data_IF_054101918756
#
_entry.id   IF_054101918756
#
_cell.length_a   1.000
_cell.length_b   1.000
_cell.length_c   1.000
_cell.angle_alpha   90.00
_cell.angle_beta   90.00
_cell.angle_gamma   90.00
#
_symmetry.space_group_name_H-M   'P 1'
#
loop_
_entity.id
_entity.type
_entity.pdbx_description
1 polymer ?
#
# COMPACT_ATOMS: atom_id res chain seq x y z
N UNK A 1 42.08 -22.41 -39.57
CA UNK A 1 40.74 -23.05 -38.85
C UNK A 1 40.24 -22.46 -37.14
N UNK A 2 39.81 -21.61 -37.20
CA UNK A 2 38.82 -20.59 -36.34
C UNK A 2 38.16 -21.13 -35.60
N UNK A 3 38.46 -21.13 -34.03
CA UNK A 3 38.08 -21.61 -32.50
C UNK A 3 36.54 -21.01 -32.74
N UNK A 4 35.93 -22.58 -31.94
CA UNK A 4 34.52 -22.41 -31.31
C UNK A 4 34.12 -22.15 -29.90
N UNK A 5 34.50 -20.78 -29.78
CA UNK A 5 33.54 -20.93 -27.92
C UNK A 5 32.14 -21.08 -28.02
N UNK A 6 32.16 -22.22 -27.20
CA UNK A 6 30.68 -21.97 -26.56
C UNK A 6 30.83 -20.87 -25.34
N UNK A 7 29.49 -20.14 -25.43
CA UNK A 7 29.67 -19.17 -24.67
C UNK A 7 28.10 -19.91 -24.12
N UNK A 8 28.01 -20.75 -22.43
CA UNK A 8 27.21 -20.75 -21.63
C UNK A 8 26.81 -19.59 -21.04
N UNK A 9 25.68 -18.49 -21.44
CA UNK A 9 24.92 -17.98 -20.66
C UNK A 9 24.09 -18.32 -19.69
N UNK A 10 24.59 -18.20 -18.30
CA UNK A 10 24.80 -18.20 -17.49
C UNK A 10 22.81 -17.54 -16.88
N UNK A 11 21.70 -17.97 -17.23
CA UNK A 11 20.67 -16.66 -16.77
C UNK A 11 20.90 -17.19 -15.15
N UNK A 12 21.58 -15.81 -14.69
CA UNK A 12 21.99 -15.57 -12.76
C UNK A 12 20.44 -14.99 -12.65
N UNK A 13 19.26 -15.60 -12.48
CA UNK A 13 18.31 -15.41 -11.43
C UNK A 13 18.52 -14.31 -10.45
N UNK A 14 18.61 -13.00 -10.73
CA UNK A 14 19.03 -12.03 -9.87
C UNK A 14 18.02 -12.35 -9.03
N UNK A 15 17.42 -12.76 -8.05
CA UNK A 15 16.60 -12.22 -7.21
C UNK A 15 16.66 -11.01 -6.20
N UNK A 16 16.60 -9.91 -7.20
CA UNK A 16 15.73 -8.74 -6.57
C UNK A 16 14.68 -8.86 -5.99
N UNK A 17 15.29 -8.88 -4.48
CA UNK A 17 14.81 -8.64 -3.28
C UNK A 17 13.49 -7.72 -3.44
N UNK A 18 12.45 -8.48 -3.27
CA UNK A 18 11.25 -7.26 -3.46
C UNK A 18 11.13 -6.49 -2.18
N UNK A 19 11.55 -5.47 -2.14
CA UNK A 19 11.59 -4.40 -1.02
C UNK A 19 9.90 -4.14 -0.53
N UNK A 20 9.31 -4.79 0.26
CA UNK A 20 7.67 -5.26 0.03
C UNK A 20 7.50 -4.06 1.37
N UNK A 21 7.41 -2.72 0.82
CA UNK A 21 7.01 -1.99 1.35
C UNK A 21 5.41 -1.46 1.00
N UNK A 22 4.54 -2.30 0.76
CA UNK A 22 3.06 -1.67 -0.01
C UNK A 22 3.03 0.07 0.43
N UNK A 23 2.75 0.58 -1.05
CA UNK A 23 2.62 2.02 -0.94
C UNK A 23 1.10 2.10 -0.09
N UNK A 24 1.45 2.74 1.38
CA UNK A 24 0.44 3.38 2.45
C UNK A 24 -0.05 4.78 2.45
N UNK A 25 -1.02 4.93 2.80
CA UNK A 25 -1.87 6.12 2.82
C UNK A 25 -2.50 6.95 4.17
N UNK A 26 -2.08 7.92 4.75
CA UNK A 26 -2.55 8.11 6.28
C UNK A 26 -3.65 8.68 5.82
N UNK A 27 -4.44 9.17 7.14
CA UNK A 27 -5.34 10.20 7.01
C UNK A 27 -5.42 11.19 7.66
N UNK A 28 -5.44 12.48 7.45
CA UNK A 28 -5.91 13.79 8.20
C UNK A 28 -6.76 14.22 9.00
N UNK A 29 -6.12 14.23 10.12
CA UNK A 29 -7.57 14.50 11.45
C UNK A 29 -7.65 16.35 11.44
N UNK A 30 -8.29 16.54 11.35
CA UNK A 30 -8.94 17.88 11.38
C UNK A 30 -8.99 18.82 12.97
N UNK A 31 -8.30 19.68 13.50
CA UNK A 31 -8.06 20.13 14.50
C UNK A 31 -7.28 19.83 15.18
N UNK A 32 -6.67 20.45 16.43
CA UNK A 32 -5.56 20.24 17.33
C UNK A 32 -5.66 19.03 18.17
N UNK A 33 -4.50 18.75 19.17
CA UNK A 33 -4.58 17.37 20.13
C UNK A 33 -4.07 16.02 19.97
N UNK A 34 -4.63 15.40 20.87
CA UNK A 34 -3.65 13.94 20.45
C UNK A 34 -3.89 13.55 19.35
N UNK A 35 -5.21 13.64 18.38
CA UNK A 35 -5.61 13.34 17.21
C UNK A 35 -4.40 13.83 16.32
N UNK A 36 -3.96 14.99 16.01
CA UNK A 36 -3.17 15.59 15.52
C UNK A 36 -1.46 14.74 15.33
N UNK A 37 -1.42 14.49 16.92
CA UNK A 37 -0.05 14.07 17.46
C UNK A 37 0.11 12.80 16.92
N UNK A 38 -0.89 11.92 17.26
CA UNK A 38 -1.20 10.43 16.45
C UNK A 38 -0.99 10.56 14.69
N UNK A 39 -1.46 11.57 13.99
CA UNK A 39 -1.00 11.76 12.71
C UNK A 39 0.31 12.04 12.41
N UNK A 40 0.56 13.63 13.03
CA UNK A 40 1.77 13.19 12.53
C UNK A 40 3.02 12.27 13.24
N UNK A 41 3.00 11.45 14.32
CA UNK A 41 3.82 9.96 14.14
C UNK A 41 3.82 9.38 13.28
N UNK A 42 2.40 8.87 12.97
CA UNK A 42 2.32 8.38 11.55
C UNK A 42 2.84 8.42 10.21
N UNK A 43 3.00 10.15 10.24
CA UNK A 43 3.82 10.57 9.06
C UNK A 43 4.85 10.34 9.15
N UNK A 44 5.73 10.56 10.24
CA UNK A 44 6.91 10.95 10.77
C UNK A 44 7.12 9.36 10.28
N UNK A 45 6.68 7.90 10.75
CA UNK A 45 6.39 6.61 10.63
C UNK A 45 7.50 5.97 12.33
N UNK A 46 6.67 6.88 13.32
CA UNK A 46 7.11 6.46 14.73
C UNK A 46 7.06 5.26 15.00
N UNK A 47 7.99 4.39 15.09
CA UNK A 47 7.52 2.61 15.64
C UNK A 47 7.66 2.57 17.07
N UNK A 48 7.70 3.46 17.64
CA UNK A 48 8.28 3.05 19.37
C UNK A 48 6.30 3.49 20.04
N UNK A 49 6.62 2.52 20.80
CA UNK A 49 5.43 2.53 21.60
C UNK A 49 4.83 3.47 22.01
N UNK A 50 5.20 4.71 22.56
CA UNK A 50 5.07 5.97 22.53
C UNK A 50 3.98 6.80 21.73
N UNK A 51 4.12 6.32 20.14
CA UNK A 51 3.45 7.08 18.94
C UNK A 51 2.19 6.30 18.85
N UNK A 52 1.50 4.75 19.57
CA UNK A 52 1.00 4.52 19.51
C UNK A 52 -0.50 5.14 20.77
N UNK A 53 0.47 5.33 22.05
CA UNK A 53 -0.15 5.61 23.14
C UNK A 53 -0.39 7.05 22.86
N UNK A 54 -0.23 8.06 21.79
CA UNK A 54 -0.96 9.20 21.54
C UNK A 54 -2.06 8.85 20.83
N UNK A 55 -2.68 7.77 19.96
CA UNK A 55 -3.34 7.54 19.01
C UNK A 55 -4.39 7.01 20.34
N UNK A 56 -4.16 5.97 21.04
CA UNK A 56 -4.88 5.33 22.41
C UNK A 56 -5.53 6.61 23.15
N UNK A 57 -4.83 7.61 23.59
CA UNK A 57 -4.96 8.97 24.39
C UNK A 57 -6.12 9.85 23.62
N UNK A 58 -6.01 9.37 22.41
CA UNK A 58 -7.19 10.36 21.23
C UNK A 58 -8.10 9.21 20.74
N UNK A 59 -8.08 8.03 20.62
CA UNK A 59 -9.74 7.62 21.04
C UNK A 59 -10.41 7.91 22.19
N UNK A 60 -9.88 7.97 23.55
CA UNK A 60 -10.49 8.64 24.45
C UNK A 60 -11.49 9.68 24.46
N UNK A 61 -11.12 10.56 23.65
CA UNK A 61 -11.48 12.04 24.07
C UNK A 61 -12.22 12.49 22.51
N UNK A 62 -11.94 11.72 21.67
CA UNK A 62 -12.83 11.70 20.29
C UNK A 62 -14.02 11.82 19.93
N UNK A 63 -14.78 12.39 20.02
CA UNK A 63 -16.14 12.50 19.70
C UNK A 63 -16.79 12.06 18.30
N UNK A 64 -15.82 12.52 17.73
CA UNK A 64 -16.45 12.77 15.57
C UNK A 64 -16.07 11.40 15.14
N UNK A 65 -16.76 10.42 14.31
CA UNK A 65 -16.90 9.86 13.84
C UNK A 65 -15.78 9.49 13.28
N UNK A 66 -15.14 10.69 12.13
CA UNK A 66 -14.40 10.96 11.19
C UNK A 66 -13.03 11.44 11.98
N UNK A 67 -13.25 12.02 12.62
CA UNK A 67 -11.60 11.82 13.58
C UNK A 67 -11.43 10.80 14.16
N UNK A 68 -12.44 9.84 14.91
CA UNK A 68 -12.31 8.50 15.22
C UNK A 68 -11.54 7.49 13.91
N UNK A 69 -12.45 7.37 13.31
CA UNK A 69 -12.06 6.36 11.50
C UNK A 69 -10.95 7.05 11.17
N UNK A 70 -10.15 8.08 11.22
CA UNK A 70 -9.28 8.45 10.80
C UNK A 70 -8.03 8.41 11.81
N UNK A 71 -7.99 8.15 13.25
CA UNK A 71 -6.97 7.61 14.00
C UNK A 71 -6.96 6.24 13.93
N UNK A 72 -7.99 5.75 13.81
CA UNK A 72 -7.60 3.83 14.04
C UNK A 72 -7.07 3.46 12.45
N UNK A 73 -7.11 4.60 11.13
CA UNK A 73 -6.22 4.39 10.20
C UNK A 73 -4.77 4.66 10.53
N UNK A 74 -4.34 5.62 10.90
CA UNK A 74 -3.13 5.84 11.29
C UNK A 74 -2.36 5.16 12.49
N UNK A 75 -3.39 4.75 13.68
CA UNK A 75 -2.57 3.87 14.37
C UNK A 75 -2.25 2.31 13.79
N UNK A 76 -3.21 2.23 12.73
CA UNK A 76 -3.22 1.04 12.24
C UNK A 76 -2.07 0.87 11.14
N UNK A 77 -1.53 1.92 10.53
CA UNK A 77 0.13 2.28 10.26
C UNK A 77 0.90 2.15 11.56
N UNK A 78 1.08 2.92 12.43
CA UNK A 78 2.10 2.60 13.36
C UNK A 78 2.34 1.24 13.80
N UNK A 79 1.47 0.49 13.78
CA UNK A 79 0.79 -0.71 14.27
C UNK A 79 1.80 -1.87 12.86
N UNK A 80 1.50 -1.53 11.73
CA UNK A 80 2.21 -2.14 10.65
C UNK A 80 3.47 -2.04 10.67
N UNK A 81 4.12 -0.95 10.92
CA UNK A 81 5.39 -0.03 11.12
C UNK A 81 6.38 -0.58 12.04
N UNK A 82 6.08 -1.12 13.26
CA UNK A 82 6.27 -2.19 14.08
C UNK A 82 6.12 -2.84 14.01
N UNK A 83 5.67 -4.37 13.02
CA UNK A 83 5.39 -5.06 12.34
C UNK A 83 3.88 -6.17 13.39
N UNK A 84 3.66 -5.18 13.85
CA UNK A 84 2.17 -5.49 14.36
C UNK A 84 0.96 -5.86 13.79
N UNK A 85 0.72 -7.26 13.19
CA UNK A 85 0.43 -7.37 11.69
C UNK A 85 -1.55 -7.37 12.20
N UNK A 86 -1.80 -8.00 13.48
CA UNK A 86 -3.05 -8.03 14.00
C UNK A 86 -3.76 -6.92 14.22
N UNK A 87 -2.70 -6.02 14.75
CA UNK A 87 -3.27 -5.49 15.42
C UNK A 87 -3.80 -4.24 14.50
N UNK A 88 -2.79 -3.93 13.51
CA UNK A 88 -2.90 -3.16 12.29
C UNK A 88 -3.98 -3.52 11.41
N UNK A 89 -4.71 -4.95 11.51
CA UNK A 89 -5.71 -5.48 10.63
C UNK A 89 -7.16 -5.19 11.26
N UNK A 90 -7.28 -5.15 12.66
CA UNK A 90 -7.96 -4.67 13.63
C UNK A 90 -8.54 -3.18 13.86
N UNK A 91 -7.45 -2.80 13.71
CA UNK A 91 -7.67 -0.96 13.38
C UNK A 91 -8.11 -0.43 12.27
N UNK A 92 -7.90 -0.87 11.05
CA UNK A 92 -8.38 -0.77 9.89
C UNK A 92 -10.28 -1.43 9.88
N UNK A 93 -10.28 -3.14 10.23
CA UNK A 93 -11.26 -2.77 10.53
C UNK A 93 -12.74 -2.11 11.27
N UNK A 94 -11.80 -1.86 12.42
CA UNK A 94 -12.80 -0.43 13.43
C UNK A 94 -12.67 0.30 12.36
N UNK A 95 -11.75 1.24 11.63
CA UNK A 95 -12.11 2.42 10.65
C UNK A 95 -13.05 2.22 9.82
N UNK A 96 -13.19 1.05 8.91
CA UNK A 96 -13.95 1.02 8.52
C UNK A 96 -15.41 0.35 9.15
N UNK A 97 -15.68 -0.08 10.45
CA UNK A 97 -16.79 -0.25 10.97
C UNK A 97 -17.50 1.60 11.06
N UNK A 98 -16.81 2.28 11.33
CA UNK A 98 -17.00 3.78 11.61
C UNK A 98 -17.35 4.16 9.92
N UNK A 99 -16.31 4.05 9.23
CA UNK A 99 -16.57 4.98 8.11
C UNK A 99 -16.41 3.60 6.97
N UNK A 100 -17.50 3.13 6.09
CA UNK A 100 -17.49 2.17 5.04
C UNK A 100 -16.74 2.78 3.85
N UNK A 101 -16.61 4.49 3.63
CA UNK A 101 -16.49 4.79 2.57
C UNK A 101 -15.00 5.23 2.40
N UNK A 102 -14.25 5.45 3.52
CA UNK A 102 -12.28 5.22 4.03
C UNK A 102 -11.88 4.82 3.24
N UNK A 103 -11.14 5.29 1.85
CA UNK A 103 -10.64 5.09 0.64
C UNK A 103 -9.13 4.27 1.42
N UNK A 104 -8.65 5.24 2.26
CA UNK A 104 -7.47 4.84 2.63
C UNK A 104 -7.45 3.73 3.90
N UNK A 105 -8.33 3.35 4.55
CA UNK A 105 -8.49 2.26 5.67
C UNK A 105 -8.89 1.04 4.32
N UNK A 106 -9.62 0.42 3.37
CA UNK A 106 -9.07 -0.03 2.29
C UNK A 106 -8.34 -0.20 1.74
N UNK A 107 -7.48 0.42 1.30
CA UNK A 107 -6.05 0.53 0.84
C UNK A 107 -4.43 0.06 1.66
N UNK A 108 -4.86 0.30 3.48
CA UNK A 108 -4.12 -0.19 4.07
C UNK A 108 -4.42 -1.30 4.63
N UNK A 109 -5.20 -1.84 4.49
CA UNK A 109 -5.96 -3.42 4.36
C UNK A 109 -5.49 -4.30 3.68
N UNK A 110 -5.91 -3.75 2.30
CA UNK A 110 -5.32 -4.63 1.18
C UNK A 110 -4.13 -4.39 0.92
N UNK A 111 -3.10 -3.56 1.31
CA UNK A 111 -1.16 -3.26 1.58
C UNK A 111 -1.20 -4.61 2.50
N UNK A 112 -1.50 -4.62 3.96
CA UNK A 112 -1.11 -5.32 4.63
C UNK A 112 -1.64 -6.84 4.27
N UNK A 113 -3.04 -7.02 3.62
CA UNK A 113 -3.16 -8.83 2.81
C UNK A 113 -1.93 -8.75 1.61
N UNK A 114 -1.82 -8.14 0.73
CA UNK A 114 -0.61 -7.98 0.03
C UNK A 114 1.09 -8.82 0.66
N UNK A 115 1.08 -7.48 1.83
CA UNK A 115 2.24 -8.53 2.72
C UNK A 115 2.27 -9.45 2.79
N UNK A 116 1.19 -10.25 3.48
CA UNK A 116 0.76 -11.57 3.64
C UNK A 116 1.01 -12.53 2.41
N UNK A 117 0.79 -12.10 1.20
CA UNK A 117 0.75 -12.78 0.06
C UNK A 117 -0.90 -12.96 0.05
N UNK A 118 -1.90 -12.72 0.67
CA UNK A 118 -3.07 -13.09 0.50
C UNK A 118 -3.95 -11.65 -0.54
N UNK A 119 -3.59 -12.35 -2.13
CA UNK A 119 -3.64 -11.73 -3.24
C UNK A 119 -4.94 -11.28 -3.17
N UNK A 120 -5.67 -12.05 -3.08
CA UNK A 120 -7.45 -12.04 -3.24
C UNK A 120 -8.12 -11.20 -2.19
N UNK A 121 -7.61 -11.27 -1.00
CA UNK A 121 -7.92 -10.36 0.10
C UNK A 121 -7.72 -8.71 -0.61
N UNK A 122 -6.37 -9.01 -0.59
CA UNK A 122 -5.72 -7.83 -1.40
C UNK A 122 -6.24 -6.93 -2.69
N UNK A 123 -6.79 -7.75 -3.56
CA UNK A 123 -7.48 -6.95 -4.44
C UNK A 123 -8.84 -6.83 -4.57
N UNK A 124 -9.74 -7.47 -3.77
CA UNK A 124 -10.79 -6.71 -3.00
C UNK A 124 -10.86 -5.60 -2.21
N UNK A 125 -10.15 -5.31 -1.37
CA UNK A 125 -9.60 -3.97 -0.84
C UNK A 125 -9.06 -3.13 -1.99
N UNK A 126 -8.50 -3.54 -2.19
CA UNK A 126 -7.66 -2.13 -3.70
C UNK A 126 -8.41 -1.76 -4.65
N UNK A 127 -9.54 -2.53 -5.34
CA UNK A 127 -10.67 -2.63 -5.70
C UNK A 127 -11.50 -1.27 -5.19
N UNK A 128 -11.84 -1.66 -4.26
CA UNK A 128 -12.96 -1.12 -2.88
C UNK A 128 -11.85 0.50 -2.95
N UNK A 129 -10.65 0.40 -2.33
CA UNK A 129 -10.16 1.60 -2.14
C UNK A 129 -9.92 2.61 -3.74
N UNK A 130 -9.66 2.19 -4.79
CA UNK A 130 -10.04 2.25 -6.38
C UNK A 130 -11.49 3.18 -6.19
N UNK A 131 -12.56 2.60 -6.28
CA UNK A 131 -13.83 2.98 -6.01
C UNK A 131 -14.25 4.27 -5.43
N UNK A 132 -13.79 3.82 -4.45
CA UNK A 132 -14.04 4.87 -3.42
C UNK A 132 -13.23 6.64 -3.03
N UNK A 133 -11.51 6.43 -3.97
CA UNK A 133 -10.93 7.47 -4.04
C UNK A 133 -11.33 8.68 -4.84
N UNK A 134 -11.44 9.82 -3.93
CA UNK A 134 -12.25 10.92 -5.07
C UNK A 134 -10.80 11.64 -5.24
N UNK A 135 -9.79 11.95 -4.76
CA UNK A 135 -8.50 12.07 -5.19
C UNK A 135 -7.54 11.04 -6.10
N UNK A 136 -8.36 10.34 -6.19
CA UNK A 136 -7.36 9.12 -7.03
C UNK A 136 -6.01 8.70 -6.19
N UNK A 137 -6.62 7.63 -5.66
CA UNK A 137 -5.16 7.28 -4.71
C UNK A 137 -3.99 6.08 -5.86
N UNK A 138 -2.31 7.05 -6.36
CA UNK A 138 -1.61 6.39 -7.05
C UNK A 138 -1.56 4.57 -6.51
N UNK A 139 -1.23 4.87 -5.12
CA UNK A 139 -1.05 3.98 -3.91
C UNK A 139 -1.70 2.39 -3.88
N UNK A 140 -2.96 2.87 -4.55
CA UNK A 140 -3.64 1.81 -4.70
C UNK A 140 -3.70 0.92 -6.17
N UNK A 141 -3.60 1.52 -6.88
CA UNK A 141 -3.07 1.11 -8.30
C UNK A 141 -1.95 0.04 -8.02
N UNK A 142 -0.56 1.00 -7.60
CA UNK A 142 0.46 0.36 -7.49
C UNK A 142 0.55 -0.91 -6.57
N UNK A 143 -0.17 -1.25 -5.52
CA UNK A 143 -0.50 -2.24 -4.82
C UNK A 143 -1.53 -3.50 -5.19
N UNK A 144 -1.93 -2.95 -6.13
CA UNK A 144 -3.34 -3.65 -7.01
C UNK A 144 -2.36 -4.52 -8.00
N UNK A 145 -1.54 -3.60 -8.89
CA UNK A 145 -0.63 -4.16 -10.15
C UNK A 145 0.55 -5.77 -9.03
N UNK A 146 0.82 -5.41 -8.17
CA UNK A 146 1.75 -6.49 -6.98
C UNK A 146 0.45 -7.67 -6.86
N UNK A 147 -0.59 -7.18 -6.55
CA UNK A 147 -1.16 -8.48 -6.47
C UNK A 147 -1.83 -9.12 -7.53
N UNK A 148 -2.13 -8.19 -8.36
CA UNK A 148 -2.09 -9.39 -9.80
C UNK A 148 -1.28 -9.72 -10.46
N UNK A 149 -0.05 -9.14 -9.95
CA UNK A 149 1.29 -10.59 -10.75
C UNK A 149 1.02 -11.08 -9.54
N UNK A 150 1.11 -11.35 -9.01
CA UNK A 150 1.31 -12.40 -7.47
C UNK A 150 0.07 -13.57 -8.12
N UNK A 151 -0.88 -13.07 -8.53
CA UNK A 151 -1.71 -13.78 -9.28
C UNK A 151 -1.81 -13.90 -10.98
N UNK A 152 -0.92 -14.39 -10.74
CA UNK A 152 -0.50 -14.34 -12.51
C UNK A 152 -0.89 -13.19 -13.79
N UNK A 153 -1.48 -12.30 -13.33
CA UNK A 153 -2.09 -11.32 -14.29
C UNK A 153 -1.24 -10.08 -14.43
N UNK A 154 -0.35 -10.50 -15.22
CA UNK A 154 0.21 -9.47 -16.14
C UNK A 154 0.02 -7.91 -16.77
N UNK A 155 -0.84 -8.78 -17.64
CA UNK A 155 -1.77 -7.48 -18.34
C UNK A 155 -2.43 -6.45 -17.33
N UNK A 156 -3.12 -6.50 -16.35
CA UNK A 156 -3.87 -5.70 -15.46
C UNK A 156 -2.96 -5.23 -14.19
N UNK A 157 -1.66 -6.26 -14.07
CA UNK A 157 -0.69 -5.50 -13.05
C UNK A 157 0.17 -4.09 -13.92
N UNK A 158 0.36 -4.42 -15.47
CA UNK A 158 1.09 -3.38 -16.42
C UNK A 158 0.31 -2.10 -16.91
N UNK A 159 -1.23 -2.46 -16.40
CA UNK A 159 -2.24 -1.37 -17.05
C UNK A 159 -2.26 -0.32 -15.37
N UNK A 160 -2.61 -1.08 -14.26
CA UNK A 160 -2.50 -0.61 -12.88
C UNK A 160 -1.05 0.45 -12.62
N UNK A 161 0.23 0.01 -12.71
CA UNK A 161 1.66 0.25 -12.89
C UNK A 161 1.34 2.04 -13.71
N UNK A 162 0.68 1.78 -15.01
CA UNK A 162 0.56 2.71 -16.10
C UNK A 162 -0.11 4.04 -15.16
N UNK A 163 -1.17 4.02 -14.81
CA UNK A 163 -2.07 4.39 -13.96
C UNK A 163 -1.55 5.21 -12.69
N UNK A 164 -0.99 4.20 -12.17
CA UNK A 164 -0.07 4.59 -10.67
C UNK A 164 0.94 5.77 -11.47
N UNK A 165 1.74 5.68 -12.29
CA UNK A 165 2.94 6.41 -12.92
C UNK A 165 2.20 7.87 -13.34
N UNK A 166 0.71 7.34 -14.23
CA UNK A 166 0.13 8.49 -14.58
C UNK A 166 -0.26 9.18 -13.38
N UNK A 167 -1.18 9.35 -12.67
CA UNK A 167 -1.84 9.22 -11.07
C UNK A 167 -0.08 10.65 -10.52
N UNK A 168 1.06 9.31 -10.73
CA UNK A 168 2.09 10.33 -9.40
C UNK A 168 3.55 10.26 -10.50
N UNK A 169 3.21 10.82 -11.27
CA UNK A 169 4.63 10.74 -12.26
C UNK A 169 6.09 11.20 -11.65
N UNK A 170 6.16 11.87 -10.56
CA UNK A 170 7.11 11.95 -9.31
C UNK A 170 7.77 10.75 -8.76
N UNK A 171 6.69 9.59 -8.29
CA UNK A 171 7.00 8.54 -7.79
C UNK A 171 7.57 7.53 -8.72
N UNK A 172 8.83 7.26 -8.46
CA UNK A 172 9.59 6.50 -8.88
C UNK A 172 9.41 4.55 -9.11
N UNK A 173 8.80 4.68 -8.09
CA UNK A 173 8.48 3.27 -7.72
C UNK A 173 7.94 2.70 -9.11
N UNK A 174 6.48 2.56 -8.89
CA UNK A 174 5.83 2.08 -10.18
C UNK A 174 6.79 2.39 -11.39
N UNK A 175 7.76 3.43 -12.19
CA UNK A 175 8.29 3.41 -13.10
C UNK A 175 9.37 2.52 -13.01
N UNK A 176 10.01 2.23 -11.65
CA UNK A 176 11.07 1.24 -11.53
C UNK A 176 10.24 -0.29 -11.84
N UNK A 177 8.91 -0.74 -11.48
CA UNK A 177 8.67 -1.80 -11.95
C UNK A 177 8.42 -1.98 -13.25
N UNK A 178 7.38 -0.56 -14.07
CA UNK A 178 7.43 -0.95 -15.33
C UNK A 178 8.77 -1.46 -16.61
N UNK A 179 9.88 -0.79 -16.02
CA UNK A 179 11.16 -1.95 -16.99
C UNK A 179 10.96 -3.12 -16.84
N UNK A 180 10.97 -3.77 -15.94
CA UNK A 180 10.64 -5.30 -15.49
C UNK A 180 9.77 -6.37 -17.11
N UNK A 181 8.81 -5.50 -17.48
CA UNK A 181 7.56 -5.54 -18.65
C UNK A 181 7.90 -5.59 -20.14
N UNK A 182 8.09 -6.49 -21.10
CA UNK A 182 8.45 -6.28 -22.14
C UNK A 182 6.74 -6.42 -22.98
N UNK A 183 6.56 -5.24 -23.69
CA UNK A 183 5.43 -5.49 -24.81
C UNK A 183 5.99 -5.73 -25.95
N UNK A 184 5.38 -6.85 -26.20
CA UNK A 184 5.47 -7.64 -27.31
C UNK A 184 4.55 -7.10 -28.21
N UNK A 185 5.40 -5.83 -29.60
CA UNK A 185 4.34 -5.39 -30.64
C UNK A 185 4.19 -6.41 -31.57
N UNK A 186 2.60 -7.07 -31.34
CA UNK A 186 2.20 -8.29 -32.43
C UNK A 186 2.20 -8.08 -33.80
N UNK A 187 3.17 -7.99 -34.22
CA UNK A 187 3.46 -7.86 -35.66
C UNK A 187 2.64 -8.40 -36.66
N UNK A 188 2.01 -7.80 -37.69
CA UNK A 188 1.11 -7.54 -38.28
C UNK A 188 1.63 -8.64 -39.89
#
# INVERSE_FOLDING_TARGET
MLRSFLASVALGWTLVAFSPAPALAQVKILGKGPGEDCYKAAVERRTHFAAVDLCDSALLVETSTRNRSATFVNRGLLHMFGERWEAARDDFDKALALDKRLAEAYLNRGALALYRKDYAAALTDLDQAILLAEDRLPQAYFNRALAREGKGDVAGAYQDLLAAQTLAPAWELPKAELKRYRVLSSGG
#
